data_IF_551194800006
#
_entry.id   IF_551194800006
#
_cell.length_a   1.000
_cell.length_b   1.000
_cell.length_c   1.000
_cell.angle_alpha   90.00
_cell.angle_beta   90.00
_cell.angle_gamma   90.00
#
_symmetry.space_group_name_H-M   'P 1'
#
loop_
_entity.id
_entity.type
_entity.pdbx_description
1 polymer ?
#
# COMPACT_ATOMS: atom_id res chain seq x y z
N UNK A 1 7.48 10.94 2.02
CA UNK A 1 6.94 9.36 1.51
C UNK A 1 7.40 8.27 2.10
N UNK A 2 8.78 7.85 1.26
CA UNK A 2 9.43 6.67 1.96
C UNK A 2 9.37 6.36 3.56
N UNK A 3 10.28 7.64 3.92
CA UNK A 3 10.43 7.74 5.69
C UNK A 3 9.08 6.95 6.17
N UNK A 4 7.61 7.83 5.86
CA UNK A 4 6.66 7.24 6.43
C UNK A 4 5.57 5.60 6.25
N UNK A 5 6.40 5.49 4.91
CA UNK A 5 5.86 4.24 4.19
C UNK A 5 7.64 2.90 5.28
N UNK A 6 8.22 3.45 5.09
CA UNK A 6 9.28 2.49 5.96
C UNK A 6 8.64 2.26 7.67
N UNK A 7 7.88 3.10 8.14
CA UNK A 7 7.39 2.76 9.43
C UNK A 7 6.11 1.72 9.65
N UNK A 8 5.69 1.36 8.62
CA UNK A 8 4.36 1.03 8.22
C UNK A 8 5.30 -0.72 8.49
N UNK A 9 4.18 -1.48 9.43
CA UNK A 9 5.05 -2.73 10.21
C UNK A 9 4.62 -3.68 9.40
N UNK A 10 5.49 -4.98 9.27
CA UNK A 10 4.75 -6.16 8.80
C UNK A 10 3.68 -6.87 8.98
N UNK A 11 2.72 -7.60 8.33
CA UNK A 11 1.34 -7.63 8.53
C UNK A 11 0.36 -6.39 8.69
N UNK A 12 1.05 -5.65 8.11
CA UNK A 12 -0.17 -4.33 8.46
C UNK A 12 0.36 -2.94 6.73
N UNK A 13 -1.13 -2.85 6.38
CA UNK A 13 -1.15 -2.16 5.63
C UNK A 13 -1.32 -0.48 6.04
N UNK A 14 -1.14 0.95 5.10
CA UNK A 14 -1.48 1.61 5.18
C UNK A 14 -2.22 2.24 3.98
N UNK A 15 -2.90 3.57 3.74
CA UNK A 15 -3.39 4.23 2.83
C UNK A 15 -2.67 5.37 1.91
N UNK A 16 -3.29 5.10 0.61
CA UNK A 16 -2.46 6.81 0.37
C UNK A 16 -2.84 7.90 0.75
N UNK A 17 -4.02 7.69 1.07
CA UNK A 17 -4.63 9.21 2.29
C UNK A 17 -3.65 9.42 3.33
N UNK A 18 -3.56 8.32 4.32
CA UNK A 18 -2.78 8.19 5.67
C UNK A 18 -1.81 8.91 5.25
N UNK A 19 -0.59 8.36 4.15
CA UNK A 19 0.26 8.95 4.04
C UNK A 19 0.36 10.21 3.37
N UNK A 20 -0.42 10.59 2.72
CA UNK A 20 -0.42 11.93 2.05
C UNK A 20 -0.75 12.87 3.62
N UNK A 21 -1.67 12.67 4.21
CA UNK A 21 -2.52 13.10 5.67
C UNK A 21 -1.33 13.14 6.73
N UNK A 22 -0.02 12.28 6.54
CA UNK A 22 0.67 11.98 7.61
C UNK A 22 1.99 12.99 6.93
N UNK A 23 2.57 13.26 5.74
CA UNK A 23 3.16 14.06 5.25
C UNK A 23 3.00 15.82 5.56
N UNK A 24 1.06 15.73 5.55
CA UNK A 24 0.88 17.54 5.52
C UNK A 24 0.92 18.30 4.55
N UNK A 25 1.43 17.53 3.25
CA UNK A 25 1.70 18.06 1.59
C UNK A 25 1.45 17.32 0.44
N UNK A 26 0.71 17.18 -0.74
CA UNK A 26 0.77 16.91 -1.93
C UNK A 26 -0.87 16.58 -1.70
N UNK A 27 -1.06 15.12 -2.64
CA UNK A 27 -1.91 14.20 -3.00
C UNK A 27 -2.17 12.91 -2.91
N UNK A 28 -2.93 11.93 -2.49
CA UNK A 28 -2.51 10.99 -2.60
C UNK A 28 -2.17 10.15 -4.05
N UNK A 29 -2.49 10.71 -4.93
CA UNK A 29 -1.85 10.30 -6.49
C UNK A 29 -0.80 10.60 -6.56
N UNK A 30 -0.29 11.52 -6.14
CA UNK A 30 1.16 12.00 -5.79
C UNK A 30 2.05 10.90 -4.89
N UNK A 31 1.64 10.55 -3.83
CA UNK A 31 2.15 9.54 -3.05
C UNK A 31 2.17 8.34 -3.58
N UNK A 32 1.33 7.93 -4.91
CA UNK A 32 1.18 6.70 -5.80
C UNK A 32 2.39 6.97 -6.57
N UNK A 33 2.70 8.19 -7.41
CA UNK A 33 3.20 8.23 -8.24
C UNK A 33 4.97 7.98 -7.39
N UNK A 34 5.07 9.01 -6.50
CA UNK A 34 6.67 8.64 -5.63
C UNK A 34 6.56 7.61 -5.50
N UNK A 35 5.90 6.41 -4.97
CA UNK A 35 5.90 5.01 -4.78
C UNK A 35 5.82 3.99 -6.07
N UNK A 36 5.75 4.06 -7.29
CA UNK A 36 5.88 3.95 -8.44
C UNK A 36 7.06 3.80 -8.69
N UNK A 37 7.45 4.86 -8.40
CA UNK A 37 9.18 5.42 -9.28
C UNK A 37 10.17 5.41 -7.69
N UNK A 38 9.71 4.14 -6.98
CA UNK A 38 10.83 3.91 -5.88
C UNK A 38 11.77 3.49 -5.91
N UNK A 39 13.01 4.29 -6.22
CA UNK A 39 14.68 3.62 -6.06
C UNK A 39 14.72 2.68 -5.16
N UNK A 40 14.39 2.98 -4.05
CA UNK A 40 14.68 2.20 -2.49
C UNK A 40 13.99 0.85 -2.54
N UNK A 41 13.54 0.08 -3.16
CA UNK A 41 12.68 -1.55 -3.57
C UNK A 41 13.82 -2.43 -2.85
N UNK A 42 13.66 -3.22 -2.23
CA UNK A 42 12.83 -3.60 -1.31
C UNK A 42 12.71 -3.09 -0.10
N UNK A 43 13.81 -2.11 0.11
CA UNK A 43 14.09 -1.61 1.68
C UNK A 43 12.96 -0.39 2.29
N UNK A 44 11.91 -0.31 1.36
CA UNK A 44 11.05 0.98 1.46
C UNK A 44 9.71 0.24 0.84
N UNK A 45 8.79 -0.79 1.95
CA UNK A 45 7.74 -1.72 1.71
C UNK A 45 6.69 -0.66 0.54
N UNK A 46 7.00 -0.53 -0.62
CA UNK A 46 5.58 0.16 -1.16
C UNK A 46 4.71 -0.79 -1.50
N UNK A 47 4.59 -2.09 -1.44
CA UNK A 47 3.47 -2.95 -1.28
C UNK A 47 2.48 -2.76 -0.35
N UNK A 48 2.89 -2.31 0.94
CA UNK A 48 2.16 -1.83 1.73
C UNK A 48 1.41 -1.00 2.11
N UNK A 49 1.54 0.09 0.91
CA UNK A 49 0.45 1.20 0.39
C UNK A 49 -1.13 0.79 -0.02
N UNK A 50 -1.81 0.99 0.21
CA UNK A 50 -3.01 0.58 -0.67
C UNK A 50 -4.24 1.85 -1.00
N UNK A 51 -5.54 1.20 -1.36
CA UNK A 51 -6.53 2.56 -1.75
C UNK A 51 -7.39 2.84 -0.58
N UNK A 52 -7.62 4.04 -0.07
CA UNK A 52 -8.42 4.67 0.80
C UNK A 52 -9.31 4.17 1.68
N UNK A 53 -10.04 2.94 0.24
CA UNK A 53 -11.40 1.90 0.23
C UNK A 53 -11.49 1.14 0.46
N UNK A 54 -10.08 0.45 1.53
CA UNK A 54 -8.91 -0.86 1.19
C UNK A 54 -9.26 -1.60 0.21
N UNK A 55 -9.19 -0.96 -0.97
CA UNK A 55 -8.85 -2.07 -2.09
C UNK A 55 -7.40 -1.65 -2.39
N UNK A 56 -6.63 -3.56 -3.19
CA UNK A 56 -5.93 -3.44 -3.21
C UNK A 56 -4.95 -2.41 -4.12
N UNK A 57 -5.70 -1.76 -4.67
CA UNK A 57 -4.93 -0.81 -5.12
C UNK A 57 -4.09 -1.10 -6.55
N UNK A 58 -2.90 0.01 -6.89
CA UNK A 58 -2.14 -0.29 -7.78
C UNK A 58 -0.89 -0.82 -7.12
N UNK A 59 0.28 -1.28 -8.23
CA UNK A 59 1.63 -1.73 -8.41
C UNK A 59 2.38 -2.03 -9.21
N UNK A 60 3.69 -1.33 -9.46
CA UNK A 60 5.00 -1.47 -10.23
C UNK A 60 4.09 -1.10 -11.91
N UNK A 61 3.13 -0.14 -11.72
CA UNK A 61 2.43 0.55 -12.98
C UNK A 61 1.10 -0.02 -13.20
N UNK A 62 0.66 -1.15 -12.11
CA UNK A 62 -0.89 -2.40 -13.11
C UNK A 62 -1.95 -1.60 -11.66
N UNK A 63 -2.69 -2.24 -12.32
CA UNK A 63 -4.04 -1.38 -11.59
C UNK A 63 -5.08 -2.50 -10.97
N UNK A 64 -5.19 -3.25 -9.88
CA UNK A 64 -6.27 -3.72 -9.83
C UNK A 64 -5.82 -5.26 -9.19
N UNK A 65 -7.01 -5.74 -8.34
CA UNK A 65 -6.93 -6.95 -8.25
C UNK A 65 -6.14 -8.40 -9.19
N UNK A 66 -7.06 -8.57 -9.99
CA UNK A 66 -6.13 -9.21 -11.09
C UNK A 66 -5.18 -8.81 -11.70
N UNK A 67 -4.52 -7.78 -11.25
CA UNK A 67 -3.34 -7.09 -12.36
C UNK A 67 -2.05 -7.22 -11.07
N UNK A 68 -2.62 -6.85 -9.97
CA UNK A 68 -1.78 -7.00 -8.68
C UNK A 68 -1.09 -8.05 -8.28
N UNK A 69 -0.91 -9.35 -8.37
CA UNK A 69 -1.14 -10.59 -7.96
C UNK A 69 0.22 -10.61 -7.38
N UNK A 70 1.28 -10.00 -7.72
CA UNK A 70 2.24 -9.53 -7.24
C UNK A 70 2.63 -8.92 -5.53
N UNK A 71 1.63 -8.13 -5.36
CA UNK A 71 1.46 -6.91 -4.34
C UNK A 71 0.38 -8.14 -3.41
N UNK A 72 -0.68 -8.75 -3.80
CA UNK A 72 -1.31 -9.38 -3.01
C UNK A 72 -0.56 -10.74 -2.12
N UNK A 73 0.11 -11.45 -3.30
CA UNK A 73 1.45 -12.47 -2.98
C UNK A 73 2.06 -12.10 -1.65
N UNK A 74 2.40 -10.68 -1.82
CA UNK A 74 3.43 -9.73 -1.28
C UNK A 74 2.81 -9.89 0.11
N UNK A 75 1.77 -9.40 0.82
CA UNK A 75 0.92 -9.27 1.89
C UNK A 75 0.23 -10.26 2.17
N UNK A 76 0.12 -11.26 1.37
CA UNK A 76 -0.53 -12.74 1.82
C UNK A 76 0.88 -13.07 2.67
N UNK A 77 2.14 -13.26 2.24
CA UNK A 77 3.13 -13.48 2.84
C UNK A 77 3.33 -12.85 4.30
N UNK A 78 2.70 -12.00 4.54
CA UNK A 78 3.62 -11.03 5.50
C UNK A 78 2.07 -11.10 6.72
N UNK A 79 0.90 -12.15 6.43
CA UNK A 79 -0.51 -12.26 7.23
C UNK A 79 -1.53 -11.20 6.78
N UNK A 80 -1.30 -10.50 5.70
CA UNK A 80 -2.53 -9.56 5.32
C UNK A 80 -3.10 -9.98 3.93
N UNK A 81 -4.77 -10.51 4.30
CA UNK A 81 -5.87 -11.20 3.41
C UNK A 81 -6.45 -9.95 2.42
N UNK A 82 -6.97 -10.73 1.19
CA UNK A 82 -7.75 -9.51 0.48
C UNK A 82 -8.87 -10.41 0.01
N UNK A 83 -10.16 -10.29 -0.19
CA UNK A 83 -10.96 -11.13 -1.07
C UNK A 83 -11.09 -11.18 -2.30
N UNK A 84 -11.42 -12.30 -2.87
CA UNK A 84 -11.44 -12.20 -4.32
C UNK A 84 -11.67 -11.23 -5.07
N UNK A 85 -12.59 -9.98 -4.91
CA UNK A 85 -12.66 -8.55 -5.45
C UNK A 85 -11.63 -7.55 -5.17
N UNK A 86 -10.50 -8.18 -4.27
CA UNK A 86 -9.64 -7.26 -4.07
C UNK A 86 -9.88 -6.14 -3.19
N UNK A 87 -10.50 -6.41 -2.15
CA UNK A 87 -10.41 -5.67 -1.21
C UNK A 87 -9.85 -6.25 0.41
N UNK A 88 -9.17 -5.68 1.00
CA UNK A 88 -8.64 -5.98 2.56
C UNK A 88 -9.75 -6.91 2.85
N UNK A 89 -9.52 -8.32 3.84
CA UNK A 89 -10.42 -9.08 4.11
C UNK A 89 -10.86 -8.50 5.82
N UNK A 90 -9.83 -7.78 6.62
CA UNK A 90 -9.89 -7.26 7.72
C UNK A 90 -9.18 -5.87 7.82
N UNK A 91 -10.15 -5.46 8.29
CA UNK A 91 -9.64 -3.71 8.14
C UNK A 91 -9.04 -3.46 9.37
N UNK A 92 -8.67 -4.26 10.44
CA UNK A 92 -8.15 -3.90 11.66
C UNK A 92 -6.44 -4.23 11.44
N UNK A 93 -6.12 -4.16 9.87
CA UNK A 93 -4.60 -4.24 9.99
C UNK A 93 -4.31 -3.52 9.26
N UNK A 94 -5.08 -1.76 9.23
CA UNK A 94 -4.69 -0.66 8.56
C UNK A 94 -4.18 -0.07 9.79
N UNK A 95 -2.96 0.57 9.64
CA UNK A 95 -2.19 1.18 10.45
C UNK A 95 -2.01 2.51 9.54
N UNK A 96 -1.92 3.49 10.94
CA UNK A 96 -2.03 4.81 10.33
C UNK A 96 -1.46 5.72 11.03
N UNK A 97 0.36 5.70 11.61
CA UNK A 97 0.62 6.00 12.38
C UNK A 97 0.97 5.67 13.86
#
# INVERSE_FOLDING_TARGET
VYDFTRKVPCGRVTTYKDVCTAIGRGSPRSVGAALRNNPFAPSVPCHRVIASNCYVGGFLGEWGASRCSAKIHMLTNEGVEFTTDGYLANKGVVWRG
#
